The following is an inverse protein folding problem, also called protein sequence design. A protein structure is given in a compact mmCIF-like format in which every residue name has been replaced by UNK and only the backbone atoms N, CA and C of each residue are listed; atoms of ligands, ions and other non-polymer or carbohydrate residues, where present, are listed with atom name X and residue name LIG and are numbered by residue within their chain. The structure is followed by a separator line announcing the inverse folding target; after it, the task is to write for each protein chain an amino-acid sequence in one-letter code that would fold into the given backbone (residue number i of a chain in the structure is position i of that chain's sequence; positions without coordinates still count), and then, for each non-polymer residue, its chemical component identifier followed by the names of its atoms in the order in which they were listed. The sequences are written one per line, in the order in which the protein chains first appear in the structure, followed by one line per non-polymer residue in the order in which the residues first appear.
data_IF_122674708595
#
_entry.id   IF_122674708595
#
_cell.length_a   1.000
_cell.length_b   1.000
_cell.length_c   1.000
_cell.angle_alpha   90.00
_cell.angle_beta   90.00
_cell.angle_gamma   90.00
#
_symmetry.space_group_name_H-M   'P 1'
#
loop_
_entity.id
_entity.type
_entity.pdbx_description
1 polymer ?
#
# COMPACT_ATOMS: atom_id res chain seq x y z
N UNK A 1 -6.62 -25.11 23.83
CA UNK A 1 -5.43 -25.07 22.58
C UNK A 1 -4.89 -23.72 22.80
N UNK A 2 -4.01 -23.18 23.07
CA UNK A 2 -4.19 -21.63 23.67
C UNK A 2 -3.22 -21.43 21.91
N UNK A 3 -3.72 -20.88 21.22
CA UNK A 3 -3.87 -20.54 20.09
C UNK A 3 -2.65 -19.64 19.57
N UNK A 4 -1.76 -20.08 19.44
CA UNK A 4 -0.17 -18.71 19.50
C UNK A 4 -0.94 -17.90 18.59
N UNK A 5 -1.10 -16.75 18.93
CA UNK A 5 -1.34 -15.30 18.28
C UNK A 5 -0.10 -15.19 17.21
N UNK A 6 -0.11 -14.95 15.87
CA UNK A 6 0.93 -14.63 14.67
C UNK A 6 1.54 -13.84 14.73
N UNK A 7 2.83 -13.67 14.46
CA UNK A 7 3.50 -12.43 14.44
C UNK A 7 3.26 -11.42 13.46
N UNK A 8 2.44 -11.09 12.99
CA UNK A 8 1.73 -10.71 12.41
C UNK A 8 0.43 -9.25 13.19
N UNK A 9 -0.17 -10.55 13.22
CA UNK A 9 -1.20 -9.95 15.03
C UNK A 9 -0.64 -9.13 16.04
N UNK A 10 0.17 -10.11 16.01
CA UNK A 10 1.04 -9.20 17.18
C UNK A 10 2.00 -7.90 16.99
N UNK A 11 2.51 -7.24 15.71
CA UNK A 11 2.84 -6.04 15.59
C UNK A 11 1.44 -5.23 15.43
N UNK A 12 0.90 -5.99 14.63
CA UNK A 12 -0.29 -4.84 14.52
C UNK A 12 -0.90 -4.26 15.56
N UNK A 13 -0.97 -5.14 16.67
CA UNK A 13 -1.36 -4.50 17.99
C UNK A 13 -0.32 -3.77 18.45
N UNK A 14 0.76 -3.85 18.32
CA UNK A 14 2.37 -2.97 19.12
C UNK A 14 1.80 -2.16 18.11
N UNK A 15 2.16 -1.67 16.61
CA UNK A 15 2.03 -0.62 15.98
C UNK A 15 0.77 0.39 16.05
N UNK A 16 -0.53 -0.08 16.26
CA UNK A 16 -1.64 0.05 16.77
C UNK A 16 -1.69 1.46 17.95
N UNK A 17 -0.72 1.48 18.53
CA UNK A 17 -0.08 1.85 19.85
C UNK A 17 0.54 3.07 19.38
N UNK A 18 0.59 3.58 17.91
CA UNK A 18 1.23 5.20 17.90
C UNK A 18 -0.24 5.64 16.60
N UNK A 19 0.67 6.76 16.59
CA UNK A 19 -0.48 7.09 15.59
C UNK A 19 -0.16 7.18 13.74
N UNK A 20 -0.53 8.13 12.98
CA UNK A 20 -0.10 7.83 11.47
C UNK A 20 1.17 8.61 10.90
N UNK A 21 2.09 9.04 11.82
CA UNK A 21 3.16 9.56 11.51
C UNK A 21 4.10 9.34 12.25
N UNK A 22 5.09 9.19 12.13
CA UNK A 22 6.85 8.83 12.88
C UNK A 22 7.10 10.11 13.29
N UNK A 23 8.03 10.15 14.52
CA UNK A 23 8.40 10.94 15.20
C UNK A 23 9.10 12.57 14.57
N UNK A 24 9.20 12.01 13.15
CA UNK A 24 10.11 13.02 12.31
C UNK A 24 8.61 14.15 11.03
N UNK A 25 7.72 13.44 11.21
CA UNK A 25 6.48 14.14 10.54
C UNK A 25 6.12 13.06 9.43
N UNK A 26 7.25 11.94 9.01
CA UNK A 26 6.56 11.24 8.07
C UNK A 26 5.54 10.28 8.24
N UNK A 27 4.75 9.42 7.06
CA UNK A 27 3.92 8.71 7.28
C UNK A 27 4.55 7.07 8.15
N UNK A 28 3.97 6.81 9.17
CA UNK A 28 4.76 6.22 9.40
C UNK A 28 4.47 4.14 9.13
N UNK A 29 4.96 4.19 8.42
CA UNK A 29 5.19 2.20 7.64
C UNK A 29 5.30 1.54 8.46
N UNK A 30 4.86 0.96 9.48
CA UNK A 30 5.62 -0.63 10.38
C UNK A 30 4.58 -0.96 9.87
N UNK A 31 3.41 -0.66 9.58
CA UNK A 31 1.98 -1.70 9.72
C UNK A 31 2.25 -2.34 8.01
N UNK A 32 2.71 -1.64 7.06
CA UNK A 32 2.52 -2.08 5.65
C UNK A 32 4.03 -2.76 5.88
N UNK A 33 5.18 -2.33 6.12
CA UNK A 33 6.45 -2.78 6.16
C UNK A 33 6.46 -4.54 7.18
N UNK A 34 5.36 -4.23 8.02
CA UNK A 34 5.59 -5.78 8.81
C UNK A 34 4.73 -6.62 7.66
N UNK A 35 3.30 -6.42 7.31
CA UNK A 35 2.74 -7.27 6.52
C UNK A 35 3.81 -7.42 4.91
N UNK A 36 4.58 -6.58 4.48
CA UNK A 36 5.44 -6.88 3.43
C UNK A 36 5.92 -7.82 3.70
N UNK A 37 6.72 -7.88 5.12
CA UNK A 37 7.97 -8.98 5.49
C UNK A 37 6.87 -9.87 5.67
N UNK A 38 5.76 -10.63 6.16
CA UNK A 38 5.10 -11.37 6.33
C UNK A 38 4.90 -12.12 5.01
N UNK A 39 4.41 -11.57 3.94
CA UNK A 39 4.27 -12.11 2.90
C UNK A 39 5.35 -12.01 2.10
N UNK A 40 6.19 -11.96 2.37
CA UNK A 40 7.64 -12.31 1.97
C UNK A 40 8.67 -13.50 2.75
N UNK A 41 7.75 -13.96 4.05
CA UNK A 41 8.29 -15.63 4.75
C UNK A 41 8.90 -14.76 5.73
N UNK A 42 9.01 -13.57 5.92
CA UNK A 42 10.27 -12.88 7.21
C UNK A 42 10.13 -12.82 8.80
N UNK A 43 9.32 -13.87 8.65
CA UNK A 43 8.12 -13.50 10.26
C UNK A 43 9.09 -13.04 11.43
N UNK A 44 10.79 -13.66 11.66
CA UNK A 44 10.99 -13.37 12.64
C UNK A 44 11.30 -11.55 12.74
N UNK A 45 11.95 -11.25 11.52
CA UNK A 45 11.87 -9.66 10.92
C UNK A 45 10.63 -8.98 11.37
N UNK A 46 9.32 -9.87 11.22
CA UNK A 46 8.11 -8.82 11.61
C UNK A 46 8.14 -8.43 13.29
N UNK A 47 8.43 -9.19 13.97
CA UNK A 47 8.31 -8.80 15.26
C UNK A 47 9.73 -7.81 15.79
N UNK A 48 11.07 -7.99 15.22
CA UNK A 48 12.03 -7.31 14.93
C UNK A 48 11.84 -5.60 15.13
N UNK A 49 11.52 -5.46 13.35
CA UNK A 49 10.93 -4.37 12.95
C UNK A 49 9.72 -4.04 13.50
N UNK A 50 8.64 -4.31 14.01
CA UNK A 50 7.17 -4.17 14.91
C UNK A 50 7.65 -3.13 16.33
N UNK A 51 8.86 -4.30 16.70
CA UNK A 51 9.72 -3.33 18.21
C UNK A 51 10.57 -2.08 18.22
N UNK A 52 11.31 -1.94 17.06
CA UNK A 52 11.68 -0.91 16.72
C UNK A 52 10.88 0.50 16.02
N UNK A 53 10.02 0.20 15.83
CA UNK A 53 8.96 1.33 14.96
C UNK A 53 8.39 2.13 16.10
N UNK A 54 8.53 3.56 16.08
CA UNK A 54 7.77 4.20 17.34
C UNK A 54 7.49 5.13 16.37
N UNK A 55 6.17 6.44 16.59
CA UNK A 55 5.74 7.67 16.11
C UNK A 55 4.87 8.60 17.11
N UNK A 56 4.18 8.98 16.44
CA UNK A 56 3.43 9.99 17.18
C UNK A 56 2.25 9.73 18.07
N UNK A 57 1.38 9.96 18.76
CA UNK A 57 0.66 9.59 19.55
C UNK A 57 -0.56 9.34 19.00
N UNK A 58 -1.14 7.89 19.42
CA UNK A 58 -2.37 7.69 18.59
C UNK A 58 -3.72 8.25 18.81
N UNK A 59 -4.02 8.65 17.60
CA UNK A 59 -5.63 8.90 17.22
C UNK A 59 -6.93 7.94 17.76
N UNK A 60 -6.91 8.93 18.57
CA UNK A 60 -8.06 8.04 19.92
C UNK A 60 -9.45 7.83 18.64
N UNK A 61 -9.80 6.31 18.85
CA UNK A 61 -10.91 6.24 18.25
C UNK A 61 -12.14 6.60 19.00
N UNK A 62 -13.72 7.01 18.13
CA UNK A 62 -14.70 8.06 18.95
C UNK A 62 -15.39 6.68 17.74
N UNK A 63 -16.25 6.19 18.48
CA UNK A 63 -17.74 5.76 17.79
C UNK A 63 -18.78 6.87 18.11
N UNK A 64 -19.06 7.47 16.87
CA UNK A 64 -20.33 8.35 16.49
C UNK A 64 -21.33 7.82 16.41
N UNK A 65 -22.61 7.99 17.42
CA UNK A 65 -24.13 7.78 17.09
C UNK A 65 -24.55 8.60 15.77
N UNK A 66 -24.32 9.33 15.42
CA UNK A 66 -24.35 9.68 14.20
C UNK A 66 -23.28 10.09 13.28
N UNK A 67 -23.10 9.66 12.31
CA UNK A 67 -22.11 10.02 11.06
C UNK A 67 -22.19 10.50 9.98
N UNK A 68 -22.61 11.48 9.57
CA UNK A 68 -22.58 11.75 8.14
C UNK A 68 -21.19 11.76 7.20
N UNK A 69 -20.88 11.32 6.42
CA UNK A 69 -19.61 10.52 5.93
C UNK A 69 -19.75 11.84 5.01
N UNK A 70 -20.41 12.59 4.01
CA UNK A 70 -19.99 13.70 2.85
C UNK A 70 -19.49 14.70 3.74
N UNK A 71 -19.87 14.89 4.94
CA UNK A 71 -19.11 16.17 5.80
C UNK A 71 -18.19 16.02 6.41
N UNK A 72 -18.19 14.38 6.45
CA UNK A 72 -16.36 14.49 7.78
C UNK A 72 -15.27 13.84 6.28
N UNK A 73 -15.59 13.55 4.80
CA UNK A 73 -14.46 13.51 4.14
C UNK A 73 -13.77 14.06 3.98
N UNK A 74 -12.10 14.24 4.24
CA UNK A 74 -11.12 15.04 3.94
C UNK A 74 -11.25 15.45 4.91
N UNK A 75 -11.39 15.83 6.33
CA UNK A 75 -11.05 15.86 7.32
C UNK A 75 -10.30 15.05 8.21
N UNK A 76 -8.67 15.64 8.74
CA UNK A 76 -8.26 14.77 9.28
C UNK A 76 -8.07 14.67 10.45
N UNK A 77 -9.24 16.13 11.26
CA UNK A 77 -9.20 15.80 12.40
C UNK A 77 -10.37 14.66 12.50
N UNK A 78 -10.98 14.68 12.07
CA UNK A 78 -11.93 13.18 12.37
C UNK A 78 -11.50 12.13 12.10
N UNK A 79 -10.38 12.16 11.93
CA UNK A 79 -9.97 10.53 11.43
C UNK A 79 -10.15 9.14 12.64
N UNK A 80 -10.43 9.66 13.75
CA UNK A 80 -10.94 9.29 15.36
C UNK A 80 -12.46 8.71 14.76
N UNK A 81 -13.24 9.53 14.36
CA UNK A 81 -14.73 9.10 14.29
C UNK A 81 -14.82 8.06 12.72
N UNK A 82 -13.69 8.71 11.89
CA UNK A 82 -13.58 7.43 10.84
C UNK A 82 -13.60 5.88 10.99
N UNK A 83 -12.10 5.70 12.11
CA UNK A 83 -12.02 4.71 12.44
C UNK A 83 -12.69 3.91 13.42
N UNK A 84 -13.41 4.72 14.36
CA UNK A 84 -14.66 4.31 14.78
C UNK A 84 -15.91 3.79 14.10
N UNK A 85 -16.09 4.51 12.90
CA UNK A 85 -16.91 4.08 11.89
C UNK A 85 -16.75 2.69 11.11
N UNK A 86 -15.57 2.79 11.02
CA UNK A 86 -15.27 1.65 9.92
C UNK A 86 -14.58 0.55 10.91
N UNK A 87 -14.26 0.44 12.09
CA UNK A 87 -14.62 -0.26 13.18
C UNK A 87 -15.90 -0.90 13.60
N UNK A 88 -17.02 -0.29 13.29
CA UNK A 88 -18.63 -0.25 13.62
C UNK A 88 -18.92 -1.50 12.47
N UNK A 89 -18.69 -0.75 11.13
CA UNK A 89 -19.10 -0.94 9.98
C UNK A 89 -18.50 -2.27 9.27
N UNK A 90 -17.42 -2.43 9.72
CA UNK A 90 -16.95 -4.42 9.61
C UNK A 90 -17.32 -5.01 10.55
N UNK A 91 -17.40 -5.09 11.84
CA UNK A 91 -18.46 -5.77 12.80
C UNK A 91 -19.81 -5.93 12.48
N UNK A 92 -20.34 -5.18 11.55
CA UNK A 92 -21.59 -5.36 11.53
C UNK A 92 -21.91 -5.73 10.29
N UNK A 93 -21.04 -5.47 9.01
CA UNK A 93 -21.85 -5.64 7.80
C UNK A 93 -20.30 -6.64 7.27
N UNK A 94 -18.98 -6.86 7.73
CA UNK A 94 -18.04 -7.60 7.60
C UNK A 94 -17.04 -6.84 6.67
N UNK A 95 -15.94 -6.95 6.56
CA UNK A 95 -14.59 -6.29 5.93
C UNK A 95 -14.82 -6.08 4.23
N UNK A 96 -15.06 -7.65 4.07
CA UNK A 96 -15.84 -7.28 2.52
C UNK A 96 -16.20 -6.60 2.01
N UNK A 97 -17.54 -6.31 2.29
CA UNK A 97 -18.52 -5.41 2.41
C UNK A 97 -18.70 -3.97 2.70
N UNK A 98 -17.59 -3.67 3.60
CA UNK A 98 -16.97 -2.27 3.90
C UNK A 98 -16.18 -1.90 2.91
N UNK A 99 -14.89 -2.79 2.13
CA UNK A 99 -14.12 -2.77 1.11
C UNK A 99 -15.00 -2.04 -0.32
N UNK A 100 -16.06 -3.33 -0.11
CA UNK A 100 -17.14 -3.05 -1.99
C UNK A 100 -17.19 -1.67 -1.48
N UNK A 101 -18.09 -1.16 -0.57
CA UNK A 101 -18.72 0.15 -0.17
C UNK A 101 -18.01 1.25 -0.63
N UNK A 102 -16.71 0.99 0.15
CA UNK A 102 -16.23 2.45 0.51
C UNK A 102 -14.74 2.62 -0.61
N UNK A 103 -14.29 1.44 -1.19
CA UNK A 103 -13.12 1.76 -2.40
C UNK A 103 -13.74 2.56 -3.56
N UNK A 104 -14.58 2.36 -4.21
CA UNK A 104 -15.54 3.24 -4.98
C UNK A 104 -15.36 4.79 -4.22
N UNK A 105 -15.61 5.25 -2.98
CA UNK A 105 -15.58 6.42 -2.64
C UNK A 105 -14.63 7.59 -2.42
N UNK A 106 -12.98 6.15 -1.87
CA UNK A 106 -11.59 6.49 -1.81
C UNK A 106 -10.76 6.59 -3.37
N UNK A 107 -10.91 5.66 -3.99
CA UNK A 107 -10.21 5.84 -5.24
C UNK A 107 -10.34 7.48 -5.78
N UNK A 108 -10.91 7.92 -6.43
CA UNK A 108 -11.16 9.45 -6.64
C UNK A 108 -9.83 10.09 -6.10
N UNK A 109 -9.49 10.17 -4.93
CA UNK A 109 -8.60 10.21 -3.84
C UNK A 109 -7.41 9.69 -3.87
N UNK A 110 -7.16 9.12 -5.20
CA UNK A 110 -6.11 7.72 -4.75
C UNK A 110 -4.41 8.95 -4.45
N UNK A 111 -4.04 9.64 -4.89
CA UNK A 111 -3.16 10.24 -4.87
C UNK A 111 -2.51 11.16 -3.79
N UNK A 112 -3.54 11.25 -3.19
CA UNK A 112 -3.57 12.21 -1.70
C UNK A 112 -2.56 11.87 -0.38
N UNK A 113 -1.47 12.17 0.00
CA UNK A 113 -0.11 11.91 0.98
C UNK A 113 0.78 10.84 -0.08
N UNK A 114 1.33 11.11 -1.02
CA UNK A 114 1.86 10.40 -2.16
C UNK A 114 1.53 8.66 -1.76
N UNK A 115 0.17 8.45 -2.15
CA UNK A 115 -1.05 6.94 -1.94
C UNK A 115 -0.96 6.14 -0.69
N UNK A 116 -0.39 7.26 0.13
CA UNK A 116 -0.11 6.39 1.89
C UNK A 116 -1.50 6.02 2.18
N UNK A 117 -2.43 6.64 2.02
CA UNK A 117 -4.05 6.24 2.50
C UNK A 117 -4.41 5.00 1.44
N UNK A 118 -4.29 4.45 0.27
CA UNK A 118 -4.41 3.59 -0.29
C UNK A 118 -3.32 2.64 0.07
N UNK A 119 -1.90 2.59 -0.16
CA UNK A 119 -1.05 1.45 0.28
C UNK A 119 -1.23 1.44 1.22
N UNK A 120 -1.63 2.12 2.70
CA UNK A 120 -1.33 0.78 3.74
C UNK A 120 -3.04 0.22 4.24
N UNK A 121 -4.46 0.64 3.27
CA UNK A 121 -5.48 0.04 3.30
C UNK A 121 -5.27 -1.40 2.22
N UNK A 122 -4.68 -1.32 1.02
CA UNK A 122 -4.27 -2.76 0.74
C UNK A 122 -3.47 -3.44 1.67
N UNK A 123 -2.27 -2.93 1.95
CA UNK A 123 -1.69 -4.03 2.83
C UNK A 123 -2.64 -4.61 4.11
N UNK A 124 -3.84 -3.64 4.52
CA UNK A 124 -4.84 -4.37 5.89
C UNK A 124 -5.10 -5.32 4.82
N UNK A 125 -6.13 -4.99 3.96
CA UNK A 125 -6.78 -5.81 3.09
C UNK A 125 -6.13 -6.80 2.68
N UNK A 126 -4.84 -7.21 2.20
CA UNK A 126 -4.71 -8.56 1.90
C UNK A 126 -4.16 -9.21 3.27
N UNK A 127 -3.88 -8.40 4.51
CA UNK A 127 -3.46 -8.98 5.54
C UNK A 127 -4.90 -10.08 5.76
N UNK A 128 -6.00 -9.15 6.20
CA UNK A 128 -7.50 -9.71 6.63
C UNK A 128 -7.76 -10.68 5.21
N UNK A 129 -7.76 -10.89 4.23
CA UNK A 129 -7.87 -12.22 3.37
C UNK A 129 -7.41 -13.15 4.05
N UNK A 130 -6.33 -13.07 4.23
CA UNK A 130 -5.75 -14.18 4.62
C UNK A 130 -5.81 -14.79 5.78
N UNK A 131 -6.14 -13.81 7.14
CA UNK A 131 -6.58 -14.17 7.84
C UNK A 131 -7.60 -13.18 8.63
N UNK A 132 -9.16 -13.45 8.49
CA UNK A 132 -9.82 -12.23 9.69
C UNK A 132 -9.55 -11.77 10.76
N UNK A 133 -8.76 -11.64 11.23
CA UNK A 133 -8.22 -11.67 12.82
C UNK A 133 -8.37 -10.38 13.48
N UNK A 134 -9.26 -10.31 14.66
CA UNK A 134 -9.30 -8.87 14.78
C UNK A 134 -8.42 -8.00 14.85
N UNK A 135 -7.23 -8.15 15.07
CA UNK A 135 -5.80 -6.74 14.90
C UNK A 135 -5.44 -6.68 13.50
N UNK A 136 -6.28 -7.43 12.58
CA UNK A 136 -6.05 -7.40 11.01
C UNK A 136 -7.03 -6.29 10.51
N UNK A 137 -8.99 -6.64 10.82
CA UNK A 137 -9.70 -6.35 11.16
C UNK A 137 -9.61 -4.57 11.66
N UNK A 138 -9.07 -4.97 12.68
CA UNK A 138 -8.47 -3.11 13.49
C UNK A 138 -7.21 -2.42 12.33
N UNK A 139 -6.31 -2.73 11.93
CA UNK A 139 -5.75 -2.40 10.97
C UNK A 139 -6.47 -1.84 9.55
N UNK A 140 -7.18 -2.88 9.43
CA UNK A 140 -7.88 -2.28 8.48
C UNK A 140 -9.35 -0.70 8.56
N UNK A 141 -9.69 -1.08 9.26
CA UNK A 141 -10.60 -0.03 10.02
C UNK A 141 -9.46 1.60 10.13
N UNK A 142 -8.60 1.29 10.74
CA UNK A 142 -7.46 2.14 10.84
C UNK A 142 -6.99 2.94 9.40
N UNK A 143 -6.96 1.59 8.55
CA UNK A 143 -6.28 2.33 7.08
C UNK A 143 -6.91 3.42 6.33
N UNK A 144 -8.37 2.07 6.67
CA UNK A 144 -9.68 3.07 5.58
C UNK A 144 -9.79 4.54 6.51
N UNK A 145 -9.66 4.59 7.65
CA UNK A 145 -9.99 5.84 8.10
C UNK A 145 -8.89 7.15 8.17
N UNK A 146 -8.05 6.85 8.15
CA UNK A 146 -6.88 7.33 7.49
C UNK A 146 -6.89 7.98 6.32
N UNK A 147 -7.13 7.20 5.13
CA UNK A 147 -7.49 7.68 3.70
C UNK A 147 -8.73 8.31 3.87
N UNK A 148 -9.61 8.25 4.34
CA UNK A 148 -10.87 9.08 4.30
C UNK A 148 -10.67 10.36 4.98
N UNK A 149 -9.67 10.32 6.04
CA UNK A 149 -9.41 12.00 6.62
C UNK A 149 -8.66 12.34 5.94
N UNK A 150 -7.74 11.54 5.21
CA UNK A 150 -6.58 12.71 4.13
C UNK A 150 -7.73 12.85 2.67
N UNK A 151 -8.32 12.40 2.93
CA UNK A 151 -8.88 12.53 1.34
C UNK A 151 -9.31 13.69 0.86
N UNK A 152 -8.53 13.81 -0.48
CA UNK A 152 -8.58 14.98 -1.35
C UNK A 152 -8.61 14.82 -2.80
N UNK A 153 -9.19 15.26 -3.34
CA UNK A 153 -10.06 15.00 -4.96
C UNK A 153 -8.47 14.60 -5.79
N UNK A 154 -8.33 13.38 -6.45
CA UNK A 154 -6.59 13.31 -7.18
C UNK A 154 -6.69 13.95 -8.66
N UNK A 155 -5.85 13.37 -9.43
CA UNK A 155 -5.92 14.16 -10.96
C UNK A 155 -7.22 13.93 -11.70
N UNK A 156 -7.51 14.90 -12.44
CA UNK A 156 -8.57 14.60 -13.29
C UNK A 156 -8.13 13.93 -14.26
N UNK A 157 -9.58 12.60 -13.52
CA UNK A 157 -9.66 11.36 -15.41
C UNK A 157 -9.92 12.18 -16.42
N UNK A 158 -9.77 11.71 -17.43
CA UNK A 158 -10.13 11.84 -18.79
C UNK A 158 -11.29 10.41 -19.19
N UNK A 159 -12.53 11.15 -18.97
CA UNK A 159 -13.59 10.47 -19.75
C UNK A 159 -13.18 9.32 -20.92
N UNK A 160 -11.88 9.53 -21.74
CA UNK A 160 -12.33 8.15 -22.80
C UNK A 160 -11.14 7.29 -22.23
N UNK A 161 -10.72 7.11 -20.93
CA UNK A 161 -9.75 6.12 -20.34
C UNK A 161 -10.76 5.47 -19.21
N UNK A 162 -12.09 5.92 -19.28
CA UNK A 162 -13.23 5.20 -18.16
C UNK A 162 -13.73 3.91 -19.36
N UNK A 163 -13.80 4.44 -21.21
CA UNK A 163 -14.40 3.55 -22.01
C UNK A 163 -13.53 2.13 -22.25
N UNK A 164 -12.58 1.99 -21.63
CA UNK A 164 -11.64 0.96 -22.32
C UNK A 164 -11.85 -0.62 -22.32
N UNK A 165 -11.59 -1.50 -23.43
CA UNK A 165 -11.93 -3.11 -23.49
C UNK A 165 -11.53 -4.03 -23.00
N UNK A 166 -10.25 -3.30 -21.62
CA UNK A 166 -9.04 -4.38 -21.33
C UNK A 166 -9.71 -4.46 -19.85
N UNK A 167 -9.09 -5.93 -19.82
CA UNK A 167 -9.33 -6.29 -17.99
C UNK A 167 -8.44 -5.36 -17.36
N UNK A 168 -9.33 -4.54 -16.21
CA UNK A 168 -8.54 -3.29 -15.70
C UNK A 168 -7.85 -4.11 -14.55
N UNK A 169 -7.66 -5.33 -14.11
CA UNK A 169 -6.92 -5.91 -13.42
C UNK A 169 -5.51 -6.37 -14.24
N UNK A 170 -5.96 -6.36 -15.38
CA UNK A 170 -4.10 -6.49 -16.56
C UNK A 170 -4.26 -5.21 -16.20
N UNK A 171 -4.54 -4.12 -16.42
CA UNK A 171 -4.15 -2.98 -17.13
C UNK A 171 -3.59 -1.90 -15.75
N UNK A 172 -3.78 -2.30 -14.65
CA UNK A 172 -3.13 -1.87 -13.33
C UNK A 172 -1.96 -2.45 -12.87
N UNK A 173 -1.43 -3.86 -13.45
CA UNK A 173 -0.38 -4.37 -13.09
C UNK A 173 0.79 -4.01 -14.24
N UNK A 174 0.30 -3.48 -15.69
CA UNK A 174 0.87 -2.97 -16.82
C UNK A 174 1.30 -1.18 -16.11
N UNK A 175 0.20 -0.50 -15.40
CA UNK A 175 0.77 0.53 -14.79
C UNK A 175 2.18 0.53 -14.04
N UNK A 176 1.98 -0.50 -12.70
CA UNK A 176 3.14 -0.56 -12.04
C UNK A 176 4.36 -0.79 -13.03
N UNK A 177 4.28 -1.83 -14.14
CA UNK A 177 5.65 -1.91 -15.18
C UNK A 177 5.91 -0.24 -15.77
N UNK A 178 4.87 -0.07 -16.21
CA UNK A 178 5.32 1.75 -16.21
C UNK A 178 6.03 2.15 -15.32
N UNK A 179 5.34 2.15 -14.26
CA UNK A 179 5.99 3.02 -12.82
C UNK A 179 7.62 2.60 -12.40
N UNK A 180 7.83 1.16 -12.82
CA UNK A 180 8.97 0.77 -12.57
C UNK A 180 10.05 1.28 -13.64
N UNK A 181 9.59 1.27 -14.74
CA UNK A 181 10.33 1.92 -16.19
C UNK A 181 10.50 3.44 -15.92
N UNK A 182 9.65 4.06 -14.76
CA UNK A 182 9.94 5.61 -14.69
C UNK A 182 10.82 5.83 -13.22
N UNK A 183 10.83 4.91 -12.63
CA UNK A 183 11.80 4.61 -11.03
C UNK A 183 13.09 4.23 -11.36
N UNK A 184 13.16 3.62 -13.09
CA UNK A 184 14.40 3.04 -13.01
C UNK A 184 15.41 4.41 -14.05
N UNK A 185 14.65 5.31 -14.59
CA UNK A 185 14.90 6.61 -15.11
C UNK A 185 15.43 7.58 -14.37
N UNK A 186 14.83 7.75 -13.45
CA UNK A 186 15.07 8.51 -12.17
C UNK A 186 14.61 7.53 -10.78
N UNK A 187 15.65 7.10 -9.92
CA UNK A 187 15.60 6.95 -8.83
C UNK A 187 15.93 7.69 -7.70
N UNK A 188 13.58 7.47 -6.97
CA UNK A 188 13.82 8.74 -6.07
C UNK A 188 12.36 8.10 -5.07
N UNK A 189 11.75 8.89 -4.21
CA UNK A 189 10.73 8.23 -3.85
C UNK A 189 9.78 8.59 -3.98
N UNK A 190 9.35 9.51 -5.05
CA UNK A 190 8.26 9.19 -6.01
C UNK A 190 8.10 8.18 -6.90
N UNK A 191 8.59 7.75 -7.73
CA UNK A 191 9.16 7.09 -8.37
C UNK A 191 8.66 5.60 -8.05
N UNK A 192 9.12 5.43 -6.76
CA UNK A 192 8.83 4.10 -5.88
C UNK A 192 7.50 3.95 -5.63
N UNK A 193 7.26 4.84 -5.20
CA UNK A 193 5.43 4.99 -4.75
C UNK A 193 4.65 4.97 -5.87
N UNK A 194 4.96 5.26 -6.93
CA UNK A 194 3.84 4.91 -7.90
C UNK A 194 4.03 3.39 -8.30
N UNK A 195 5.34 2.81 -8.33
CA UNK A 195 5.29 1.25 -8.55
C UNK A 195 4.74 0.88 -7.12
N UNK A 196 4.43 1.14 -5.64
CA UNK A 196 3.96 0.23 -5.20
C UNK A 196 2.52 0.72 -4.92
N UNK A 197 2.05 1.87 -5.26
CA UNK A 197 0.48 2.50 -5.29
C UNK A 197 -0.10 1.69 -6.39
N UNK A 198 0.60 1.29 -7.70
CA UNK A 198 0.14 0.70 -8.61
C UNK A 198 -0.40 -0.66 -7.99
N UNK A 199 0.59 -2.01 -7.39
CA UNK A 199 0.89 -2.85 -7.01
C UNK A 199 0.00 -3.10 -5.39
N UNK A 200 -0.64 -1.88 -5.04
CA UNK A 200 -1.53 -1.74 -4.15
C UNK A 200 -2.99 -1.61 -4.55
N UNK A 201 -3.36 -0.87 -5.68
CA UNK A 201 -4.78 -0.46 -6.29
C UNK A 201 -4.63 -2.03 -6.75
N UNK A 202 -4.18 -3.15 -7.22
CA UNK A 202 -4.12 -4.10 -8.05
C UNK A 202 -4.43 -5.14 -6.90
N UNK A 203 -4.74 -4.74 -5.45
CA UNK A 203 -4.86 -5.84 -4.25
C UNK A 203 -6.62 -5.24 -3.90
N UNK A 204 -6.45 -3.78 -4.66
CA UNK A 204 -7.92 -3.13 -4.04
C UNK A 204 -8.92 -3.38 -4.97
N UNK A 205 -8.50 -3.21 -5.90
CA UNK A 205 -8.94 -3.91 -7.59
C UNK A 205 -10.19 -4.81 -7.71
N UNK A 206 -9.93 -5.92 -6.47
CA UNK A 206 -10.26 -7.34 -6.70
C UNK A 206 -10.86 -7.34 -5.71
N UNK A 207 -11.78 -5.79 -4.79
CA UNK A 207 -13.08 -5.50 -3.85
C UNK A 207 -14.11 -5.48 -4.47
N UNK A 208 -13.86 -4.81 -5.87
CA UNK A 208 -14.72 -3.81 -6.58
C UNK A 208 -15.24 -4.31 -7.28
N UNK A 209 -16.68 -4.35 -8.20
CA UNK A 209 -17.18 -4.50 -9.46
C UNK A 209 -16.04 -3.64 -10.45
N UNK A 210 -16.63 -4.76 -11.83
CA UNK A 210 -15.73 -4.13 -12.89
C UNK A 210 -15.77 -2.83 -13.33
N UNK A 211 -17.02 -2.09 -13.68
CA UNK A 211 -16.99 -0.55 -13.64
C UNK A 211 -15.77 -0.10 -12.46
N UNK A 212 -16.17 0.18 -11.36
CA UNK A 212 -15.41 0.52 -10.46
C UNK A 212 -13.84 0.44 -10.42
N UNK A 213 -13.57 -1.24 -10.80
CA UNK A 213 -11.87 -1.49 -11.54
C UNK A 213 -11.16 -0.72 -12.61
N UNK A 214 -12.39 -0.38 -13.72
CA UNK A 214 -11.90 0.70 -14.57
C UNK A 214 -11.88 2.00 -14.44
N UNK A 215 -12.92 2.25 -13.40
CA UNK A 215 -12.29 3.73 -12.50
C UNK A 215 -11.27 4.06 -11.94
N UNK A 216 -10.89 2.96 -11.30
CA UNK A 216 -9.34 3.32 -10.37
C UNK A 216 -8.03 2.57 -11.20
N UNK A 217 -8.51 2.50 -12.55
CA UNK A 217 -7.22 2.25 -13.06
C UNK A 217 -7.05 3.63 -13.90
N UNK A 218 -8.11 4.11 -14.65
CA UNK A 218 -7.66 5.44 -15.18
C UNK A 218 -7.67 6.69 -14.06
N UNK A 219 -8.04 6.37 -12.80
CA UNK A 219 -7.61 7.12 -11.65
C UNK A 219 -5.91 7.17 -11.67
N UNK A 220 -5.47 5.96 -11.52
CA UNK A 220 -3.92 5.50 -11.59
C UNK A 220 -3.24 6.22 -12.68
N UNK A 221 -3.87 5.65 -13.58
CA UNK A 221 -3.25 6.50 -14.96
C UNK A 221 -3.25 8.08 -14.60
N UNK A 222 -4.33 8.96 -14.75
CA UNK A 222 -4.08 10.27 -14.31
C UNK A 222 -2.84 10.03 -13.14
N UNK A 223 -2.97 9.95 -11.92
CA UNK A 223 -2.19 10.02 -11.01
C UNK A 223 -0.57 10.14 -10.69
N UNK A 224 -0.62 8.73 -11.97
CA UNK A 224 0.81 8.51 -12.75
C UNK A 224 1.38 9.47 -13.54
N UNK A 225 0.22 10.03 -14.58
CA UNK A 225 0.47 10.98 -15.69
C UNK A 225 1.14 12.40 -15.29
N UNK A 226 0.52 12.86 -13.77
CA UNK A 226 0.83 13.90 -12.90
C UNK A 226 2.20 13.66 -12.22
N UNK A 227 2.64 12.26 -11.50
CA UNK A 227 3.84 11.75 -11.01
C UNK A 227 4.88 11.79 -11.69
N UNK A 228 4.84 11.35 -12.99
CA UNK A 228 5.95 11.51 -14.09
C UNK A 228 6.15 12.58 -14.97
N UNK A 229 5.60 13.74 -14.95
CA UNK A 229 5.59 14.60 -15.71
C UNK A 229 7.25 14.89 -15.71
N UNK A 230 7.38 14.94 -17.34
CA UNK A 230 8.44 15.48 -17.55
C UNK A 230 9.82 14.40 -17.11
N UNK A 231 9.66 13.24 -16.93
CA UNK A 231 10.43 12.17 -16.55
C UNK A 231 10.20 11.34 -18.04
N UNK A 232 11.86 10.65 -18.69
CA UNK A 232 10.97 9.52 -19.64
C UNK A 232 11.22 8.68 -19.47
N UNK A 233 10.53 7.48 -19.61
CA UNK A 233 10.88 6.28 -18.79
C UNK A 233 12.07 5.11 -19.59
N UNK A 234 12.36 4.60 -18.88
CA UNK A 234 13.69 3.82 -18.99
C UNK A 234 13.46 2.64 -19.97
N UNK A 235 13.72 2.34 -20.81
CA UNK A 235 13.22 0.94 -21.40
C UNK A 235 14.61 0.12 -21.89
N UNK A 236 15.47 0.52 -21.82
CA UNK A 236 16.66 -0.62 -21.62
C UNK A 236 17.67 -0.42 -20.34
N UNK A 237 17.33 -1.14 -19.85
CA UNK A 237 18.38 -1.66 -18.39
C UNK A 237 18.63 -3.13 -17.98
N UNK A 238 19.91 -3.57 -17.55
CA UNK A 238 20.38 -4.49 -17.11
C UNK A 238 20.38 -4.95 -15.58
N UNK A 239 19.22 -6.24 -15.60
CA UNK A 239 19.33 -7.15 -15.11
C UNK A 239 20.59 -8.16 -14.65
N UNK A 240 20.70 -7.65 -13.48
CA UNK A 240 21.62 -9.25 -12.61
C UNK A 240 21.53 -10.62 -12.26
N UNK A 241 20.14 -10.65 -12.35
CA UNK A 241 19.57 -11.55 -12.45
C UNK A 241 19.27 -12.27 -10.80
N UNK A 242 19.74 -11.35 -9.80
CA UNK A 242 19.61 -11.64 -8.32
C UNK A 242 18.76 -12.69 -7.82
N UNK A 243 19.26 -13.58 -7.00
CA UNK A 243 18.32 -14.59 -6.40
C UNK A 243 16.99 -13.88 -5.74
N UNK A 244 16.04 -14.25 -5.85
CA UNK A 244 15.01 -13.57 -4.79
C UNK A 244 15.29 -13.75 -3.20
N UNK A 245 15.95 -14.41 -3.16
CA UNK A 245 16.19 -14.72 -1.56
C UNK A 245 17.51 -13.66 -0.96
N UNK A 246 18.07 -13.35 -2.03
CA UNK A 246 19.14 -12.45 -2.21
C UNK A 246 18.45 -10.95 -2.04
N UNK A 247 17.30 -10.85 -2.87
CA UNK A 247 16.74 -9.49 -2.93
C UNK A 247 16.17 -8.68 -1.52
N UNK A 248 15.49 -10.16 -0.80
CA UNK A 248 15.27 -10.25 0.17
C UNK A 248 15.72 -10.02 1.41
N UNK A 249 16.68 -10.48 1.23
CA UNK A 249 17.76 -10.43 2.73
C UNK A 249 18.59 -9.02 2.32
N UNK A 250 18.76 -8.27 1.54
CA UNK A 250 19.15 -6.87 1.18
C UNK A 250 18.28 -5.54 1.42
N UNK A 251 17.13 -6.32 0.97
CA UNK A 251 15.64 -5.31 1.14
C UNK A 251 15.88 -4.84 2.64
N UNK A 252 15.81 -6.64 3.99
CA UNK A 252 15.71 -6.01 5.50
C UNK A 252 17.04 -5.78 5.88
N UNK A 253 18.14 -6.11 5.47
CA UNK A 253 18.92 -5.55 6.31
C UNK A 253 19.72 -4.10 5.96
N UNK A 254 18.83 -3.50 5.02
CA UNK A 254 18.83 -1.88 4.32
C UNK A 254 18.14 -1.35 5.37
N UNK A 255 17.18 -1.98 6.39
CA UNK A 255 16.46 -0.91 7.24
C UNK A 255 15.55 0.08 6.89
N UNK A 256 15.51 -0.25 5.00
CA UNK A 256 14.48 0.49 4.90
C UNK A 256 12.95 0.47 4.57
N UNK A 257 12.17 0.98 4.56
CA UNK A 257 10.39 0.21 5.00
C UNK A 257 10.31 0.44 2.95
N UNK A 258 10.78 1.46 2.44
CA UNK A 258 9.92 1.56 0.87
C UNK A 258 11.03 0.33 0.24
N UNK A 259 12.44 0.02 0.54
CA UNK A 259 13.12 -0.98 -0.25
C UNK A 259 11.96 -2.31 0.28
N UNK A 260 12.11 -2.86 1.17
CA UNK A 260 10.80 -3.83 1.66
C UNK A 260 9.35 -3.90 1.20
N UNK A 261 8.80 -2.81 0.78
CA UNK A 261 7.59 -2.59 -0.16
C UNK A 261 7.82 -2.68 -1.42
N UNK A 262 9.20 -2.24 -2.08
CA UNK A 262 9.32 -2.45 -3.38
C UNK A 262 9.91 -3.16 -3.81
N UNK A 263 10.78 -4.57 -3.01
CA UNK A 263 10.99 -5.69 -3.45
C UNK A 263 9.77 -6.63 -3.39
N UNK A 264 8.67 -6.53 -2.72
CA UNK A 264 7.89 -7.61 -1.80
C UNK A 264 6.56 -7.55 -3.63
N UNK A 265 6.36 -5.91 -3.99
CA UNK A 265 5.88 -5.36 -4.96
C UNK A 265 6.38 -5.94 -5.97
N UNK A 266 7.66 -5.64 -6.41
CA UNK A 266 8.01 -6.44 -7.17
C UNK A 266 8.10 -7.82 -8.04
N UNK A 267 8.31 -8.63 -6.58
CA UNK A 267 8.07 -10.28 -6.70
C UNK A 267 7.08 -10.54 -7.34
N UNK A 268 5.90 -9.89 -6.63
CA UNK A 268 4.51 -9.99 -7.54
C UNK A 268 4.16 -9.46 -8.63
N UNK A 269 4.64 -8.16 -9.08
CA UNK A 269 4.54 -7.98 -10.57
C UNK A 269 4.91 -8.73 -11.29
N UNK A 270 6.74 -9.32 -10.79
CA UNK A 270 7.08 -10.53 -12.03
C UNK A 270 6.50 -11.77 -12.42
N UNK A 271 6.17 -11.97 -10.92
CA UNK A 271 5.10 -13.52 -10.97
C UNK A 271 4.14 -13.34 -11.85
N UNK A 272 3.10 -11.89 -12.08
CA UNK A 272 2.11 -11.47 -12.39
C UNK A 272 1.93 -11.78 -13.96
N UNK A 273 3.50 -11.09 -14.41
CA UNK A 273 3.64 -10.81 -15.57
C UNK A 273 5.01 -11.10 -16.70
N UNK A 274 5.85 -11.78 -15.45
CA UNK A 274 7.20 -11.72 -16.48
C UNK A 274 7.73 -11.05 -16.51
N UNK A 275 7.60 -9.59 -16.34
CA UNK A 275 8.29 -8.46 -17.36
C UNK A 275 9.57 -8.54 -16.17
N UNK A 276 10.85 -8.08 -16.23
CA UNK A 276 12.06 -7.92 -16.23
C UNK A 276 12.40 -6.94 -15.21
N UNK A 277 11.47 -5.42 -16.02
CA UNK A 277 11.19 -4.41 -15.13
C UNK A 277 10.92 -4.04 -13.58
N UNK A 278 10.35 -5.13 -13.53
CA UNK A 278 10.14 -5.58 -11.99
C UNK A 278 11.68 -6.26 -11.22
N UNK A 279 12.05 -6.75 -11.63
CA UNK A 279 13.70 -7.29 -11.07
C UNK A 279 14.38 -6.24 -11.35
N UNK A 280 14.74 -5.58 -12.29
CA UNK A 280 15.22 -4.82 -12.67
C UNK A 280 15.23 -3.36 -11.24
N UNK A 281 13.64 -3.19 -10.63
CA UNK A 281 13.61 -2.25 -9.89
C UNK A 281 14.24 -3.05 -8.48
N UNK A 282 13.50 -4.07 -8.17
CA UNK A 282 13.93 -4.72 -6.82
C UNK A 282 15.48 -4.90 -6.78
N UNK A 283 16.33 -5.01 -7.84
CA UNK A 283 18.03 -4.82 -7.46
C UNK A 283 18.37 -2.93 -7.76
N UNK A 284 17.80 -2.71 -8.35
CA UNK A 284 18.07 -0.73 -7.86
C UNK A 284 17.92 -0.55 -6.80
N UNK A 285 16.66 -0.57 -6.00
CA UNK A 285 16.24 -0.63 -4.43
C UNK A 285 17.48 -1.04 -3.63
N UNK A 286 17.51 -1.97 -4.14
CA UNK A 286 18.46 -3.03 -2.73
C UNK A 286 20.51 -2.93 -3.59
N UNK A 287 20.55 -2.04 -4.15
CA UNK A 287 21.93 -2.22 -5.15
C UNK A 287 23.13 -1.67 -3.70
N UNK A 288 22.48 -0.83 -3.10
CA UNK A 288 23.69 -0.30 -1.64
C UNK A 288 23.47 -1.06 -0.78
N UNK A 289 22.99 -1.78 -0.14
CA UNK A 289 22.75 -2.83 0.66
C UNK A 289 23.26 -4.22 0.36
N UNK A 290 23.17 -4.70 -0.92
CA UNK A 290 24.03 -5.55 -1.30
C UNK A 290 25.66 -5.39 -1.53
N UNK A 291 25.72 -4.40 -1.89
CA UNK A 291 27.51 -3.62 -1.99
C UNK A 291 28.09 -3.83 -0.38
N UNK A 292 26.95 -3.90 0.40
CA UNK A 292 27.34 -3.87 2.23
C UNK A 292 27.61 -5.54 2.30
N UNK A 293 26.34 -6.26 1.83
CA UNK A 293 26.60 -7.95 1.97
C UNK A 293 27.65 -8.44 1.18
N UNK A 294 28.49 -7.96 0.23
CA UNK A 294 29.68 -8.40 -0.59
C UNK A 294 31.13 -8.10 -0.06
N UNK A 295 30.90 -7.71 1.33
CA UNK A 295 32.02 -7.25 2.38
C UNK A 295 32.33 -7.77 3.45
#
# INVERSE_FOLDING_TARGET
MTTTRSPLDAAFDRLGRWGFDDPDGFVNHGPMVCEALHELGRFAEVDSWSRQVSGTPPVVVVHPTRFDWTDAIGDLSRTGEWMGYFERSIADEGWSSTLHTWLPRLLPGLGVALFHGAIRTAHAARAVEDVASPSRCAELARSLGYWAGLFEAGAVVDERDLSGGDEPRRGVVEAAAGAAHHYLAKPNIFGLHGVTAAMAVSILVRHVDTDDAVAALAQLRAEHAVLYRGVVPRHEFDVQHLEEATLVEAAVQSGDAHAVKLVEACRRGLAATGDEVFLAAAERVTRRAIRTLGR
#
